data_IF_743541409630
#
_entry.id   IF_743541409630
#
_cell.length_a   1.000
_cell.length_b   1.000
_cell.length_c   1.000
_cell.angle_alpha   90.00
_cell.angle_beta   90.00
_cell.angle_gamma   90.00
#
_symmetry.space_group_name_H-M   'P 1'
#
loop_
_entity.id
_entity.type
_entity.pdbx_description
1 polymer ?
#
# COMPACT_ATOMS: atom_id res chain seq x y z
N UNK A 1 23.77 -3.97 8.48
CA UNK A 1 22.71 -3.36 9.13
C UNK A 1 21.37 -3.82 8.84
N UNK A 2 20.62 -4.75 9.51
CA UNK A 2 19.10 -5.08 8.97
C UNK A 2 18.45 -3.82 8.53
N UNK A 3 17.44 -4.38 7.43
CA UNK A 3 16.66 -3.00 6.33
C UNK A 3 16.15 -2.86 7.20
N UNK A 4 16.14 -1.08 7.35
CA UNK A 4 15.20 -0.59 8.04
C UNK A 4 13.76 -0.31 7.19
N UNK A 5 12.62 -1.18 7.71
CA UNK A 5 11.44 -1.09 6.97
C UNK A 5 11.24 -2.09 6.17
N UNK A 6 9.75 -2.19 6.07
CA UNK A 6 9.04 -3.50 5.35
C UNK A 6 9.46 -3.42 3.67
N UNK A 7 9.55 -1.96 2.95
CA UNK A 7 9.81 -1.82 1.48
C UNK A 7 11.38 -2.63 1.24
N UNK A 8 12.14 -2.34 2.43
CA UNK A 8 13.69 -2.45 2.26
C UNK A 8 14.23 -4.13 2.44
N UNK A 9 13.37 -4.51 3.46
CA UNK A 9 12.98 -6.35 3.34
C UNK A 9 12.54 -6.67 1.87
N UNK A 10 11.38 -6.30 1.73
CA UNK A 10 10.82 -7.33 0.34
C UNK A 10 11.53 -6.67 -0.91
N UNK A 11 12.21 -5.73 -0.80
CA UNK A 11 13.49 -5.34 -1.30
C UNK A 11 14.36 -6.39 -1.85
N UNK A 12 15.40 -6.58 -0.65
CA UNK A 12 16.12 -7.41 -0.57
C UNK A 12 16.21 -9.07 -1.20
N UNK A 13 14.61 -9.22 -1.16
CA UNK A 13 14.10 -10.52 -0.53
C UNK A 13 14.00 -10.77 -2.24
N UNK A 14 13.67 -9.71 -2.87
CA UNK A 14 13.20 -9.65 -4.61
C UNK A 14 14.70 -9.72 -5.34
N UNK A 15 15.37 -8.88 -5.13
CA UNK A 15 16.76 -8.57 -5.72
C UNK A 15 18.03 -9.52 -5.24
N UNK A 16 17.97 -9.87 -3.58
CA UNK A 16 18.69 -11.36 -3.63
C UNK A 16 17.94 -12.50 -3.82
N UNK A 17 16.59 -12.69 -3.75
CA UNK A 17 15.95 -14.05 -4.04
C UNK A 17 15.26 -14.34 -5.29
N UNK A 18 15.36 -13.10 -5.91
CA UNK A 18 15.64 -13.38 -6.94
C UNK A 18 16.38 -13.34 -8.31
N UNK A 19 16.44 -12.08 -8.36
CA UNK A 19 17.39 -11.17 -9.02
C UNK A 19 18.62 -11.66 -9.41
N UNK A 20 19.66 -11.49 -8.11
CA UNK A 20 21.01 -12.13 -7.86
C UNK A 20 20.91 -13.55 -8.16
N UNK A 21 20.20 -14.42 -7.54
CA UNK A 21 19.76 -15.85 -7.48
C UNK A 21 19.49 -16.50 -9.06
N UNK A 22 19.46 -15.67 -9.81
CA UNK A 22 19.72 -16.26 -11.76
C UNK A 22 21.07 -15.25 -12.25
N UNK A 23 21.78 -14.34 -11.53
CA UNK A 23 22.19 -13.67 -11.87
C UNK A 23 23.50 -14.53 -12.67
N UNK A 24 24.01 -14.46 -14.10
CA UNK A 24 25.32 -14.80 -14.60
C UNK A 24 26.15 -13.98 -15.47
N UNK A 25 27.32 -13.54 -15.11
CA UNK A 25 28.28 -12.53 -15.41
C UNK A 25 28.73 -12.45 -16.92
N UNK A 26 28.21 -11.11 -18.01
CA UNK A 26 27.95 -11.15 -18.89
C UNK A 26 26.36 -11.66 -19.60
N UNK A 27 26.03 -12.02 -18.90
CA UNK A 27 24.36 -12.29 -19.57
C UNK A 27 23.51 -10.77 -19.47
N UNK A 28 22.48 -10.31 -19.87
CA UNK A 28 21.67 -9.74 -19.55
C UNK A 28 20.27 -10.62 -19.79
N UNK A 29 19.51 -10.28 -19.00
CA UNK A 29 18.05 -10.92 -18.83
C UNK A 29 17.05 -9.74 -19.03
N UNK A 30 15.61 -10.33 -19.51
CA UNK A 30 14.41 -9.55 -19.84
C UNK A 30 13.75 -10.07 -18.53
N UNK A 31 13.02 -9.04 -17.50
CA UNK A 31 12.34 -9.49 -16.45
C UNK A 31 11.02 -9.23 -16.83
N UNK A 32 9.63 -10.41 -16.89
CA UNK A 32 8.47 -10.34 -17.17
C UNK A 32 7.67 -10.55 -15.63
N UNK A 33 7.03 -9.41 -15.73
CA UNK A 33 5.61 -9.51 -14.80
C UNK A 33 4.67 -9.32 -14.92
N UNK A 34 3.32 -9.32 -14.35
CA UNK A 34 2.33 -8.74 -14.46
C UNK A 34 2.12 -7.72 -13.66
N UNK A 35 0.83 -6.81 -14.18
CA UNK A 35 0.29 -5.37 -13.28
C UNK A 35 0.67 -5.30 -12.01
N UNK A 36 0.03 -6.24 -11.08
CA UNK A 36 0.06 -6.21 -9.37
C UNK A 36 1.13 -6.28 -8.85
N UNK A 37 2.05 -7.53 -9.72
CA UNK A 37 3.65 -7.31 -9.36
C UNK A 37 4.67 -5.93 -9.90
N UNK A 38 4.07 -5.80 -10.59
CA UNK A 38 5.10 -4.61 -11.21
C UNK A 38 5.10 -3.72 -10.23
N UNK A 39 3.80 -3.12 -9.36
CA UNK A 39 3.67 -2.20 -8.30
C UNK A 39 4.33 -3.01 -7.19
N UNK A 40 4.08 -4.06 -6.83
CA UNK A 40 5.20 -4.61 -5.76
C UNK A 40 6.79 -4.26 -5.91
N UNK A 41 7.24 -4.57 -7.22
CA UNK A 41 8.94 -4.41 -7.57
C UNK A 41 9.01 -2.35 -7.31
N UNK A 42 8.00 -1.62 -8.10
CA UNK A 42 8.32 -0.20 -8.03
C UNK A 42 8.03 0.65 -6.74
N UNK A 43 7.36 -0.64 -5.84
CA UNK A 43 7.04 0.13 -4.66
C UNK A 43 9.02 -0.16 -3.65
N UNK A 44 9.40 -1.00 -3.71
CA UNK A 44 10.75 -1.46 -3.09
C UNK A 44 12.13 -1.72 -3.93
N UNK A 45 12.19 -1.52 -5.14
CA UNK A 45 13.31 -1.06 -5.85
C UNK A 45 13.31 -0.11 -6.63
N UNK A 46 14.29 0.24 -6.63
CA UNK A 46 15.05 1.43 -8.03
C UNK A 46 14.95 0.81 -9.13
N UNK A 47 14.63 1.14 -10.59
CA UNK A 47 14.61 1.12 -11.73
C UNK A 47 16.48 0.75 -11.91
N UNK A 48 17.02 1.50 -11.14
CA UNK A 48 18.73 1.79 -11.04
C UNK A 48 19.38 0.38 -10.90
N UNK A 49 18.57 -0.13 -9.68
CA UNK A 49 19.16 -1.43 -9.11
C UNK A 49 18.99 -2.86 -9.31
N UNK A 50 17.83 -2.59 -9.87
CA UNK A 50 17.12 -3.73 -11.16
C UNK A 50 18.27 -3.98 -12.59
N UNK A 51 18.55 -2.63 -12.84
CA UNK A 51 19.67 -2.33 -14.12
C UNK A 51 20.70 -3.13 -13.87
N UNK A 52 21.53 -2.70 -12.68
CA UNK A 52 23.15 -2.86 -12.38
C UNK A 52 22.67 -4.73 -11.62
N UNK A 53 22.22 -5.14 -11.65
CA UNK A 53 21.69 -6.68 -11.29
C UNK A 53 21.95 -7.38 -12.72
N UNK A 54 21.85 -6.80 -13.34
CA UNK A 54 21.94 -7.66 -15.36
C UNK A 54 20.46 -7.60 -15.86
N UNK A 55 19.64 -6.90 -15.54
CA UNK A 55 18.09 -7.03 -16.11
C UNK A 55 17.88 -5.69 -17.09
N UNK A 56 17.83 -5.98 -18.44
CA UNK A 56 17.66 -5.02 -19.22
C UNK A 56 16.55 -4.12 -19.52
N UNK A 57 15.66 -4.78 -19.61
CA UNK A 57 14.22 -4.67 -20.13
C UNK A 57 13.63 -5.67 -18.81
N UNK A 58 12.19 -4.67 -18.46
CA UNK A 58 10.88 -5.01 -17.67
C UNK A 58 9.88 -5.04 -18.54
N UNK A 59 9.08 -6.24 -18.80
CA UNK A 59 7.52 -6.66 -19.73
C UNK A 59 6.63 -6.26 -18.85
N UNK A 60 5.64 -5.87 -19.28
CA UNK A 60 4.48 -6.79 -18.91
C UNK A 60 3.42 -8.14 -19.39
N UNK A 61 3.22 -9.17 -18.96
CA UNK A 61 3.27 -10.37 -19.49
C UNK A 61 1.48 -10.52 -19.82
N UNK A 62 0.50 -9.01 -19.65
CA UNK A 62 -0.52 -8.97 -20.00
C UNK A 62 -1.27 -8.16 -19.42
N UNK A 63 -2.22 -7.53 -19.73
CA UNK A 63 -3.41 -6.58 -19.31
C UNK A 63 -4.34 -6.96 -18.55
N UNK A 64 -4.09 -8.91 -17.89
CA UNK A 64 -4.96 -9.14 -17.69
C UNK A 64 -5.31 -10.51 -16.52
N UNK A 65 -5.81 -10.78 -15.64
CA UNK A 65 -5.29 -11.78 -13.97
C UNK A 65 -4.73 -12.76 -14.07
N UNK A 66 -4.13 -13.28 -12.92
CA UNK A 66 -3.25 -14.30 -12.72
C UNK A 66 -3.66 -15.99 -13.16
N UNK A 67 -4.74 -16.27 -13.12
CA UNK A 67 -4.87 -17.93 -13.88
C UNK A 67 -4.64 -17.61 -15.59
N UNK A 68 -5.05 -16.68 -16.26
CA UNK A 68 -4.22 -16.09 -17.72
C UNK A 68 -3.21 -16.34 -17.82
N UNK A 69 -2.49 -15.69 -16.61
CA UNK A 69 -0.79 -15.09 -16.52
C UNK A 69 -0.21 -16.51 -17.14
N UNK A 70 -0.33 -18.18 -16.07
CA UNK A 70 0.23 -19.34 -16.66
C UNK A 70 -0.30 -19.36 -18.16
N UNK A 71 -1.59 -19.40 -18.56
CA UNK A 71 -1.87 -19.67 -20.00
C UNK A 71 -1.55 -18.78 -20.88
N UNK A 72 -1.53 -17.60 -20.84
CA UNK A 72 -0.38 -16.38 -21.62
C UNK A 72 1.02 -16.79 -21.60
N UNK A 73 1.78 -17.42 -20.51
CA UNK A 73 3.17 -17.75 -20.46
C UNK A 73 2.77 -18.98 -21.50
N UNK A 74 2.14 -19.81 -21.35
CA UNK A 74 2.12 -21.29 -22.23
C UNK A 74 1.54 -20.84 -23.68
N UNK A 75 1.09 -19.88 -23.92
CA UNK A 75 0.83 -19.11 -25.20
C UNK A 75 2.12 -18.79 -25.98
N UNK A 76 2.62 -18.15 -25.24
CA UNK A 76 3.91 -17.37 -25.58
C UNK A 76 4.84 -18.84 -26.59
N UNK A 77 4.95 -19.58 -25.87
CA UNK A 77 5.70 -20.90 -26.30
C UNK A 77 5.11 -22.41 -26.95
N UNK A 78 3.79 -21.87 -27.47
CA UNK A 78 3.19 -22.92 -28.27
C UNK A 78 2.82 -22.14 -29.77
N UNK A 79 3.66 -21.48 -30.53
CA UNK A 79 3.85 -20.89 -31.73
C UNK A 79 5.21 -20.81 -32.26
N UNK A 80 5.81 -20.91 -33.57
CA UNK A 80 6.63 -20.39 -34.32
C UNK A 80 7.56 -19.08 -33.32
N UNK A 81 8.98 -19.48 -33.26
CA UNK A 81 9.73 -18.58 -31.86
C UNK A 81 9.85 -17.29 -32.29
N UNK A 82 8.48 -16.47 -31.86
CA UNK A 82 8.65 -14.71 -31.37
C UNK A 82 9.65 -14.94 -30.53
N UNK A 83 9.68 -15.47 -29.26
CA UNK A 83 10.53 -15.26 -28.32
C UNK A 83 11.48 -16.41 -28.23
N UNK A 84 12.84 -16.52 -28.83
CA UNK A 84 13.66 -17.37 -28.81
C UNK A 84 14.25 -16.99 -26.85
N UNK A 85 13.45 -17.12 -26.22
CA UNK A 85 14.40 -17.44 -24.53
C UNK A 85 14.99 -18.40 -24.23
N UNK A 86 16.03 -18.79 -24.62
CA UNK A 86 17.20 -19.62 -24.17
C UNK A 86 16.95 -20.27 -22.70
N UNK A 87 16.38 -19.90 -21.65
CA UNK A 87 16.00 -20.09 -20.64
C UNK A 87 14.98 -19.56 -20.10
N UNK A 88 13.92 -20.14 -19.09
CA UNK A 88 13.18 -19.20 -18.18
C UNK A 88 13.45 -20.03 -16.94
N UNK A 89 13.22 -18.60 -16.53
CA UNK A 89 13.26 -18.64 -14.77
C UNK A 89 11.67 -17.57 -14.17
N UNK A 90 11.03 -18.98 -13.42
CA UNK A 90 9.60 -18.71 -13.32
C UNK A 90 9.74 -18.12 -11.79
N UNK A 91 8.97 -17.55 -11.23
CA UNK A 91 8.89 -16.85 -9.75
C UNK A 91 7.52 -16.78 -9.67
N UNK A 92 6.64 -17.72 -8.88
CA UNK A 92 5.73 -17.76 -8.36
C UNK A 92 5.53 -16.99 -7.34
N UNK A 93 4.28 -15.25 -7.04
CA UNK A 93 4.13 -14.68 -6.11
C UNK A 93 3.63 -15.74 -5.27
N UNK A 94 2.62 -16.71 -5.43
CA UNK A 94 2.31 -17.21 -4.34
C UNK A 94 2.24 -18.31 -4.97
N UNK A 95 1.37 -19.00 -3.80
CA UNK A 95 1.44 -21.17 -3.85
C UNK A 95 0.70 -21.49 -5.76
N UNK A 96 1.02 -22.08 -6.19
CA UNK A 96 0.94 -22.60 -7.75
C UNK A 96 -0.55 -23.35 -7.54
N UNK A 97 -1.53 -23.10 -8.01
CA UNK A 97 -2.44 -24.43 -7.55
C UNK A 97 -2.15 -25.77 -8.10
N UNK A 98 -2.40 -27.14 -7.74
CA UNK A 98 -1.99 -28.22 -8.73
C UNK A 98 -2.00 -28.70 -9.90
N UNK A 99 -3.71 -28.13 -10.47
CA UNK A 99 -3.74 -27.83 -11.74
C UNK A 99 -3.41 -27.32 -12.94
N UNK A 100 -3.09 -26.08 -12.45
CA UNK A 100 -1.98 -24.82 -13.45
C UNK A 100 -0.31 -25.81 -13.30
N UNK A 101 -0.05 -26.20 -12.43
CA UNK A 101 1.37 -26.55 -12.36
C UNK A 101 1.43 -27.67 -13.09
N UNK A 102 0.41 -28.70 -13.27
CA UNK A 102 0.22 -30.20 -13.76
C UNK A 102 0.14 -29.74 -15.22
N UNK A 103 -0.63 -28.47 -15.82
CA UNK A 103 -0.45 -27.63 -17.35
C UNK A 103 0.79 -27.37 -17.40
N UNK A 104 1.65 -27.05 -16.84
CA UNK A 104 2.58 -26.37 -16.57
C UNK A 104 3.58 -27.26 -17.72
N UNK A 105 3.70 -28.34 -16.58
CA UNK A 105 4.63 -29.39 -16.86
C UNK A 105 4.67 -30.19 -17.93
N UNK A 106 3.07 -30.36 -18.63
CA UNK A 106 2.65 -31.05 -19.98
C UNK A 106 3.17 -29.95 -20.80
N UNK A 107 3.41 -28.72 -20.68
CA UNK A 107 3.57 -27.68 -22.02
C UNK A 107 5.05 -27.74 -22.08
N UNK A 108 5.46 -27.27 -23.85
CA UNK A 108 7.04 -27.48 -24.00
C UNK A 108 7.39 -26.27 -23.39
N UNK A 109 6.91 -25.52 -22.61
CA UNK A 109 7.90 -24.50 -21.89
C UNK A 109 8.39 -25.52 -20.84
N UNK A 110 8.15 -26.44 -20.32
CA UNK A 110 8.47 -27.15 -19.18
C UNK A 110 10.36 -27.36 -20.07
N UNK A 111 10.27 -27.42 -21.28
CA UNK A 111 11.81 -28.21 -21.28
C UNK A 111 13.20 -26.55 -21.46
N UNK A 112 12.65 -25.50 -21.31
CA UNK A 112 13.38 -24.51 -21.00
C UNK A 112 13.49 -23.84 -19.56
N UNK A 113 12.22 -23.99 -18.75
CA UNK A 113 12.31 -23.70 -17.55
C UNK A 113 13.94 -24.47 -16.84
N UNK A 114 14.42 -23.60 -16.31
CA UNK A 114 15.47 -24.02 -15.38
C UNK A 114 15.68 -23.74 -13.93
N UNK A 115 14.98 -22.94 -13.74
CA UNK A 115 14.32 -22.12 -12.45
C UNK A 115 12.54 -21.92 -11.98
N UNK A 116 12.20 -23.24 -10.73
CA UNK A 116 10.62 -22.71 -10.91
C UNK A 116 10.69 -22.34 -9.01
N UNK A 117 10.40 -21.52 -8.46
CA UNK A 117 9.93 -21.43 -7.07
C UNK A 117 9.48 -20.24 -6.83
N UNK A 118 8.43 -20.91 -5.81
CA UNK A 118 7.41 -19.88 -4.80
C UNK A 118 8.24 -18.64 -4.14
N UNK A 119 8.23 -17.41 -3.95
CA UNK A 119 8.65 -16.18 -3.38
C UNK A 119 7.38 -16.38 -1.99
N UNK A 120 6.43 -16.40 -2.31
CA UNK A 120 5.37 -16.17 -1.20
C UNK A 120 5.59 -14.72 -0.61
N UNK A 121 5.36 -14.02 -1.70
CA UNK A 121 5.13 -11.84 -1.82
C UNK A 121 3.83 -11.85 -2.40
N UNK A 122 2.26 -11.43 -1.55
CA UNK A 122 1.36 -11.65 -2.05
C UNK A 122 0.82 -10.00 -1.08
N UNK A 123 1.51 -9.54 -1.30
CA UNK A 123 0.97 -8.22 -0.50
C UNK A 123 1.72 -7.04 -0.70
N UNK A 124 1.68 -5.66 -1.17
CA UNK A 124 1.89 -4.55 -1.65
C UNK A 124 2.50 -3.61 -0.01
N UNK A 125 3.75 -4.09 -0.03
CA UNK A 125 4.64 -2.81 1.17
C UNK A 125 4.44 -1.39 0.23
N UNK A 126 3.37 -1.11 0.93
CA UNK A 126 3.28 0.77 0.48
C UNK A 126 3.77 1.78 1.54
N UNK A 127 4.39 1.34 2.70
CA UNK A 127 5.42 2.06 3.37
C UNK A 127 6.38 1.36 3.91
N UNK A 128 7.16 1.91 4.79
CA UNK A 128 7.99 1.31 5.23
C UNK A 128 7.15 0.14 6.83
N UNK A 129 6.23 0.87 7.55
CA UNK A 129 5.39 0.07 8.09
C UNK A 129 4.01 -0.23 7.60
N UNK A 130 3.86 -0.01 6.47
CA UNK A 130 1.90 -0.15 5.91
C UNK A 130 2.72 -1.09 4.37
N UNK A 131 1.28 -1.93 4.75
CA UNK A 131 1.26 -3.14 3.92
C UNK A 131 0.02 -2.97 3.66
N UNK A 132 -0.44 -3.44 2.47
CA UNK A 132 -1.59 -3.18 1.72
C UNK A 132 -1.73 -4.82 0.85
N UNK A 133 -3.11 -5.48 0.82
CA UNK A 133 -3.35 -6.42 0.52
C UNK A 133 -4.21 -6.50 -1.35
N UNK A 134 -4.19 -5.07 -1.51
CA UNK A 134 -4.58 -4.79 -3.02
C UNK A 134 -6.23 -5.78 -3.16
N UNK A 135 -6.58 -5.65 -1.87
CA UNK A 135 -7.89 -6.19 -1.89
C UNK A 135 -9.27 -5.80 -2.03
N UNK A 136 -9.38 -4.27 -3.37
CA UNK A 136 -10.75 -3.33 -3.17
C UNK A 136 -12.21 -3.98 -2.47
N UNK A 137 -12.22 -5.22 -3.66
CA UNK A 137 -13.79 -5.80 -3.46
C UNK A 137 -13.81 -6.65 -2.05
N UNK A 138 -12.85 -6.62 -1.23
CA UNK A 138 -13.16 -7.54 -0.02
C UNK A 138 -14.40 -6.70 0.80
N UNK A 139 -13.67 -5.60 1.07
CA UNK A 139 -14.64 -4.90 2.25
C UNK A 139 -16.32 -5.19 1.28
N UNK A 140 -16.52 -4.93 0.31
CA UNK A 140 -17.97 -5.35 -0.54
C UNK A 140 -17.97 -7.05 -0.23
N UNK A 141 -17.12 -7.44 -0.54
CA UNK A 141 -17.73 -8.69 -0.23
C UNK A 141 -17.87 -9.85 1.12
N UNK A 142 -17.49 -9.14 2.37
CA UNK A 142 -17.60 -9.11 3.63
C UNK A 142 -18.43 -8.78 4.24
N UNK A 143 -18.97 -7.41 3.82
CA UNK A 143 -19.44 -7.15 4.81
C UNK A 143 -21.63 -7.01 3.94
N UNK A 144 -21.37 -7.36 2.64
CA UNK A 144 -22.62 -7.71 1.64
C UNK A 144 -23.38 -9.15 2.02
N UNK A 145 -24.37 -8.78 1.94
CA UNK A 145 -25.54 -10.19 3.14
C UNK A 145 -25.57 -11.03 2.02
N UNK A 146 -25.90 -10.40 0.72
CA UNK A 146 -25.95 -11.01 -0.81
C UNK A 146 -25.08 -11.99 -0.81
N UNK A 147 -23.64 -11.86 -0.62
CA UNK A 147 -22.26 -12.59 -0.48
C UNK A 147 -21.86 -13.51 0.50
N UNK A 148 -23.14 -14.00 1.37
CA UNK A 148 -22.72 -14.74 2.71
C UNK A 148 -21.79 -16.09 2.41
N UNK A 149 -22.13 -16.41 1.40
CA UNK A 149 -22.05 -18.10 1.08
C UNK A 149 -20.35 -18.04 0.33
N UNK A 150 -19.76 -16.52 -0.35
CA UNK A 150 -18.48 -16.24 -0.38
C UNK A 150 -17.59 -16.17 0.40
N UNK A 151 -17.70 -15.43 1.53
CA UNK A 151 -17.18 -15.27 2.67
C UNK A 151 -15.96 -15.90 3.38
N UNK A 152 -16.45 -17.13 3.54
CA UNK A 152 -15.13 -17.93 3.85
C UNK A 152 -14.28 -17.98 2.91
N UNK A 153 -14.32 -18.36 1.46
CA UNK A 153 -13.14 -18.15 0.34
C UNK A 153 -12.91 -17.01 0.70
N UNK A 154 -13.24 -15.93 0.74
CA UNK A 154 -12.27 -14.65 0.66
C UNK A 154 -11.58 -14.62 1.95
N UNK A 155 -12.17 -14.73 3.35
CA UNK A 155 -11.40 -14.81 4.35
C UNK A 155 -9.94 -15.62 4.07
N UNK A 156 -10.55 -17.25 3.45
CA UNK A 156 -8.76 -17.56 3.07
C UNK A 156 -8.39 -17.40 2.27
N UNK A 157 -8.52 -16.63 1.32
CA UNK A 157 -7.62 -15.79 0.30
C UNK A 157 -7.09 -14.58 0.93
N UNK A 158 -7.50 -13.85 1.98
CA UNK A 158 -7.04 -12.71 2.64
C UNK A 158 -5.78 -13.23 3.66
N UNK A 159 -5.99 -14.80 4.16
CA UNK A 159 -5.02 -15.36 4.71
C UNK A 159 -4.32 -15.91 3.83
N UNK A 160 -4.58 -16.21 3.09
CA UNK A 160 -3.42 -16.29 2.23
C UNK A 160 -2.19 -15.47 1.96
N UNK A 161 -2.66 -14.31 1.98
CA UNK A 161 -1.83 -13.04 1.75
C UNK A 161 -1.34 -12.39 3.50
N UNK A 162 -1.48 -12.37 4.23
CA UNK A 162 -1.32 -12.26 5.38
C UNK A 162 -0.37 -13.26 5.83
N UNK A 163 0.03 -14.39 5.81
CA UNK A 163 0.81 -15.56 6.21
C UNK A 163 1.83 -14.96 5.51
N UNK A 164 1.91 -15.03 4.17
CA UNK A 164 3.39 -14.37 3.33
C UNK A 164 4.04 -13.36 4.19
N UNK A 165 3.36 -11.99 4.54
CA UNK A 165 3.52 -11.46 5.22
C UNK A 165 4.75 -11.67 6.32
N UNK A 166 3.92 -12.61 7.47
CA UNK A 166 5.05 -12.89 8.72
C UNK A 166 6.21 -13.37 7.96
N UNK A 167 6.18 -14.69 7.31
CA UNK A 167 7.26 -15.32 6.70
C UNK A 167 8.06 -14.38 6.29
N UNK A 168 8.09 -13.33 5.14
CA UNK A 168 8.98 -12.24 5.16
C UNK A 168 9.50 -11.52 5.88
N UNK A 169 8.70 -10.91 7.37
CA UNK A 169 9.89 -10.50 8.07
C UNK A 169 10.28 -11.91 9.11
N UNK A 170 9.96 -12.81 8.69
CA UNK A 170 10.70 -13.99 9.31
C UNK A 170 10.01 -13.97 10.89
N UNK A 171 8.55 -13.75 11.09
CA UNK A 171 8.52 -13.64 12.41
C UNK A 171 7.06 -14.72 12.20
N UNK A 172 7.22 -15.47 13.41
CA UNK A 172 6.01 -16.52 14.40
C UNK A 172 5.08 -15.80 14.90
N UNK A 173 4.24 -14.47 15.30
CA UNK A 173 3.41 -14.22 16.04
C UNK A 173 2.36 -14.68 16.47
N UNK A 174 2.20 -14.69 18.38
CA UNK A 174 0.91 -15.09 18.56
C UNK A 174 -0.29 -14.20 17.77
N UNK A 175 -0.97 -14.73 17.63
CA UNK A 175 -2.49 -14.30 16.94
C UNK A 175 -3.59 -13.69 17.87
N UNK A 176 -3.98 -12.75 17.95
CA UNK A 176 -5.35 -12.48 18.43
C UNK A 176 -5.99 -11.71 18.02
N UNK A 177 -7.40 -11.62 18.04
CA UNK A 177 -8.59 -10.67 17.65
C UNK A 177 -9.33 -10.35 18.64
N UNK A 178 -10.09 -9.38 18.17
CA UNK A 178 -11.10 -8.16 18.46
C UNK A 178 -12.13 -9.26 18.69
N UNK A 179 -12.94 -9.59 19.26
CA UNK A 179 -13.93 -9.93 19.94
C UNK A 179 -15.27 -9.52 19.42
N UNK A 180 -15.51 -9.46 17.72
CA UNK A 180 -16.54 -8.82 17.22
C UNK A 180 -17.48 -9.98 16.08
N UNK A 181 -17.86 -9.85 15.11
CA UNK A 181 -18.26 -11.10 14.42
C UNK A 181 -17.23 -12.15 14.29
N UNK A 182 -18.50 -13.40 14.11
CA UNK A 182 -17.39 -14.59 13.69
C UNK A 182 -16.07 -14.72 12.67
N UNK A 183 -16.35 -14.20 11.52
CA UNK A 183 -15.47 -13.75 10.35
C UNK A 183 -13.86 -13.06 10.83
N UNK A 184 -13.98 -12.20 12.04
CA UNK A 184 -12.64 -12.44 12.57
C UNK A 184 -12.16 -13.20 13.38
N UNK A 185 -12.70 -14.39 13.86
CA UNK A 185 -11.87 -15.28 14.66
C UNK A 185 -11.83 -16.41 13.61
N UNK A 186 -12.74 -16.61 12.49
CA UNK A 186 -12.48 -17.31 11.34
C UNK A 186 -11.26 -17.05 10.30
N UNK A 187 -10.65 -15.77 10.66
CA UNK A 187 -9.56 -15.40 9.79
C UNK A 187 -8.50 -15.54 10.73
N UNK A 188 -8.56 -15.29 12.00
CA UNK A 188 -7.24 -15.46 12.58
C UNK A 188 -6.96 -17.26 12.46
N UNK A 189 -8.12 -18.11 12.69
CA UNK A 189 -7.80 -19.75 12.70
C UNK A 189 -6.84 -20.33 11.17
N UNK A 190 -7.80 -18.97 10.24
CA UNK A 190 -7.30 -19.49 9.05
C UNK A 190 -5.76 -19.21 8.54
N UNK A 191 -5.36 -17.83 9.19
CA UNK A 191 -3.72 -17.31 9.13
C UNK A 191 -2.87 -18.15 9.76
N UNK A 192 -3.50 -18.86 11.15
CA UNK A 192 -2.48 -19.65 11.87
C UNK A 192 -2.37 -20.72 11.40
N UNK A 193 -3.38 -21.53 10.58
CA UNK A 193 -2.97 -22.76 9.92
C UNK A 193 -2.17 -22.50 8.74
N UNK A 194 -2.00 -21.12 8.01
CA UNK A 194 -1.48 -21.38 6.89
C UNK A 194 0.47 -20.74 7.38
N UNK A 195 0.00 -20.01 9.29
CA UNK A 195 1.36 -20.17 9.57
C UNK A 195 2.39 -21.21 10.27
N UNK A 196 1.33 -22.08 10.44
CA UNK A 196 1.74 -23.57 10.62
C UNK A 196 2.32 -24.39 9.56
N UNK A 197 1.99 -24.17 8.02
CA UNK A 197 2.32 -24.72 7.20
C UNK A 197 4.05 -23.92 6.88
N UNK A 198 4.24 -22.44 6.95
CA UNK A 198 5.29 -22.31 6.77
C UNK A 198 6.40 -22.58 7.48
N UNK A 199 5.88 -22.65 9.07
CA UNK A 199 6.57 -23.58 10.26
C UNK A 199 7.21 -24.31 10.01
N UNK A 200 6.40 -25.38 9.71
CA UNK A 200 7.04 -27.01 8.96
C UNK A 200 7.99 -26.56 7.94
N UNK A 201 7.94 -25.91 7.08
CA UNK A 201 8.66 -26.26 5.61
C UNK A 201 10.10 -25.64 6.27
N UNK A 202 9.87 -24.03 6.94
CA UNK A 202 11.13 -23.10 7.67
C UNK A 202 10.82 -23.54 8.98
N UNK A 203 11.47 -24.21 9.91
CA UNK A 203 11.66 -24.27 11.18
C UNK A 203 12.12 -23.08 12.14
N UNK A 204 12.94 -22.40 11.62
CA UNK A 204 13.76 -21.50 12.42
C UNK A 204 12.99 -19.85 11.70
N UNK A 205 11.46 -20.32 11.24
CA UNK A 205 10.87 -19.15 11.45
C UNK A 205 10.36 -18.43 12.51
N UNK A 206 10.62 -17.53 13.27
CA UNK A 206 10.41 -16.84 14.67
C UNK A 206 12.14 -17.22 15.53
N UNK A 207 12.63 -17.90 14.93
CA UNK A 207 13.76 -17.92 15.47
C UNK A 207 14.55 -16.29 16.23
N UNK A 208 15.17 -15.72 16.78
CA UNK A 208 15.47 -14.85 17.27
C UNK A 208 15.54 -14.09 18.18
N UNK A 209 15.93 -12.97 18.83
CA UNK A 209 16.05 -12.25 20.14
C UNK A 209 14.69 -11.41 19.78
N UNK A 210 13.95 -11.26 20.69
CA UNK A 210 12.84 -10.51 20.82
C UNK A 210 11.24 -11.03 19.94
N UNK A 211 11.63 -12.31 19.39
CA UNK A 211 11.08 -12.13 18.17
C UNK A 211 9.56 -13.22 18.69
N UNK A 212 9.94 -13.86 19.58
CA UNK A 212 9.02 -14.29 20.68
C UNK A 212 7.74 -13.70 21.13
N UNK A 213 8.19 -12.28 20.91
CA UNK A 213 6.99 -11.40 21.85
C UNK A 213 6.22 -10.74 20.33
N UNK A 214 6.36 -11.02 19.02
CA UNK A 214 5.80 -10.64 18.11
C UNK A 214 3.98 -10.75 17.80
N UNK A 215 3.56 -10.34 17.84
CA UNK A 215 1.81 -10.48 18.13
C UNK A 215 1.32 -9.62 16.85
N UNK A 216 0.16 -10.62 16.36
CA UNK A 216 -0.62 -10.12 15.30
C UNK A 216 -2.19 -9.60 15.57
N UNK A 217 -2.57 -8.55 15.83
CA UNK A 217 -4.31 -8.18 16.33
C UNK A 217 -4.80 -8.23 14.36
N UNK A 218 -5.89 -9.03 14.36
CA UNK A 218 -6.70 -8.90 13.43
C UNK A 218 -7.89 -7.85 14.37
N UNK A 219 -8.68 -7.12 13.43
CA UNK A 219 -9.45 -6.28 13.66
C UNK A 219 -10.30 -5.96 13.08
N UNK A 220 -12.15 -6.00 12.78
CA UNK A 220 -12.68 -5.59 11.95
C UNK A 220 -12.93 -3.82 11.86
N UNK A 221 -13.15 -3.69 11.32
CA UNK A 221 -13.25 -1.76 10.53
C UNK A 221 -14.50 -1.62 11.50
N UNK A 222 -15.43 -2.47 11.78
CA UNK A 222 -16.63 -1.76 12.40
C UNK A 222 -15.99 -1.44 13.80
N UNK A 223 -14.38 -1.90 14.31
CA UNK A 223 -14.34 -1.60 15.76
C UNK A 223 -13.81 0.11 15.97
N UNK A 224 -13.64 1.00 14.92
CA UNK A 224 -14.06 1.82 14.74
C UNK A 224 -14.37 2.82 13.44
N UNK A 225 -15.52 2.89 13.68
CA UNK A 225 -16.46 3.94 12.91
C UNK A 225 -16.16 5.50 12.39
N UNK A 226 -15.27 5.66 13.30
CA UNK A 226 -15.29 7.06 13.66
C UNK A 226 -13.74 7.63 12.71
N UNK A 227 -12.87 7.00 13.05
CA UNK A 227 -11.40 7.56 12.07
C UNK A 227 -11.66 7.46 11.10
N UNK A 228 -11.80 6.53 10.30
CA UNK A 228 -11.64 6.44 8.49
C UNK A 228 -13.09 7.62 8.32
N UNK A 229 -13.73 8.47 8.93
CA UNK A 229 -14.48 9.44 7.81
C UNK A 229 -14.09 10.41 8.67
N UNK A 230 -12.90 10.76 9.09
CA UNK A 230 -12.63 12.30 10.19
C UNK A 230 -11.83 12.87 9.12
N UNK A 231 -12.06 14.47 9.11
CA UNK A 231 -10.82 15.17 8.34
C UNK A 231 -10.06 15.48 9.26
N UNK A 232 -9.02 14.53 8.94
CA UNK A 232 -7.51 14.65 9.76
C UNK A 232 -6.56 15.58 9.43
N UNK A 233 -5.88 16.27 10.14
CA UNK A 233 -5.22 17.20 10.05
C UNK A 233 -3.58 17.06 9.75
N UNK A 234 -3.25 16.59 10.17
CA UNK A 234 -1.69 15.63 9.55
C UNK A 234 -1.80 15.29 8.06
N UNK A 235 -0.51 15.88 7.94
CA UNK A 235 -0.25 16.27 6.19
C UNK A 235 -0.27 15.57 5.31
N UNK A 236 -0.48 14.35 5.82
CA UNK A 236 -0.54 12.76 4.77
C UNK A 236 -2.45 12.81 4.43
N UNK A 237 -3.04 12.37 5.66
CA UNK A 237 -4.28 12.17 5.82
C UNK A 237 -5.22 13.48 5.04
N UNK A 238 -4.12 14.56 5.38
CA UNK A 238 -5.44 15.57 5.16
C UNK A 238 -5.20 15.74 2.90
N UNK A 239 -4.46 15.38 2.30
CA UNK A 239 -3.98 15.37 0.89
C UNK A 239 -4.17 14.62 0.53
N UNK A 240 -4.76 13.34 1.42
CA UNK A 240 -5.15 12.41 0.47
C UNK A 240 -6.87 12.54 0.35
N UNK A 241 -7.06 12.89 1.33
CA UNK A 241 -8.57 13.72 1.63
C UNK A 241 -8.88 14.50 0.55
N UNK A 242 -7.55 15.74 0.66
CA UNK A 242 -8.98 16.62 -0.06
C UNK A 242 -8.27 17.20 -1.37
N UNK A 243 -7.20 16.32 -1.77
CA UNK A 243 -6.58 16.44 -3.39
C UNK A 243 -6.90 15.41 -3.85
N UNK A 244 -7.06 15.78 -5.67
CA UNK A 244 -7.25 14.18 -6.16
C UNK A 244 -5.95 13.90 -6.41
N UNK A 245 -5.56 13.04 -5.27
CA UNK A 245 -4.53 12.16 -5.91
C UNK A 245 -5.01 10.94 -6.36
N UNK A 246 -4.75 10.24 -7.41
CA UNK A 246 -4.39 9.26 -8.51
C UNK A 246 -3.45 7.98 -8.21
N UNK A 247 -3.34 7.12 -7.46
CA UNK A 247 -2.47 6.05 -7.30
C UNK A 247 -1.04 7.28 -6.92
N UNK A 248 -1.16 7.21 -5.81
CA UNK A 248 -0.36 8.29 -5.14
C UNK A 248 0.04 9.66 -6.01
N UNK A 249 -0.23 9.81 -6.85
CA UNK A 249 0.39 10.95 -7.67
C UNK A 249 -0.68 11.88 -7.24
N UNK A 250 0.08 13.30 -7.09
CA UNK A 250 -0.48 14.78 -7.53
C UNK A 250 -0.35 15.27 -8.74
N UNK A 251 -1.37 15.96 -9.14
CA UNK A 251 -1.22 16.87 -10.53
C UNK A 251 -1.74 17.80 -10.35
N UNK A 252 -1.37 19.02 -10.77
CA UNK A 252 -1.50 20.68 -10.55
C UNK A 252 -0.98 20.81 -11.76
N UNK A 253 -1.49 21.80 -12.48
CA UNK A 253 -0.99 23.12 -13.63
C UNK A 253 -0.32 24.03 -12.64
N UNK A 254 0.99 24.46 -13.08
CA UNK A 254 1.96 25.41 -12.81
C UNK A 254 1.63 26.59 -13.77
N UNK A 255 1.36 27.41 -13.41
CA UNK A 255 1.67 28.84 -14.22
C UNK A 255 2.60 29.60 -14.24
N UNK A 256 3.11 29.51 -15.64
CA UNK A 256 4.46 30.11 -15.75
C UNK A 256 3.69 31.23 -16.96
N UNK A 257 4.63 32.32 -16.95
CA UNK A 257 4.35 33.35 -18.33
C UNK A 257 4.40 33.21 -19.41
N UNK A 258 3.70 32.18 -20.51
CA UNK A 258 3.54 31.52 -21.81
C UNK A 258 2.74 29.95 -22.04
N UNK A 259 2.72 30.09 -20.54
CA UNK A 259 2.29 28.10 -21.01
C UNK A 259 1.72 27.13 -19.51
N UNK A 260 0.39 27.03 -19.81
CA UNK A 260 0.02 26.05 -18.64
C UNK A 260 0.83 25.08 -18.72
N UNK A 261 1.61 24.46 -17.31
CA UNK A 261 1.98 22.87 -17.68
C UNK A 261 1.73 22.33 -16.48
N UNK A 262 1.01 21.28 -16.59
CA UNK A 262 0.94 20.10 -15.95
C UNK A 262 2.09 19.82 -15.28
N UNK A 263 1.93 19.17 -13.83
CA UNK A 263 2.89 18.44 -13.32
C UNK A 263 2.37 17.32 -12.44
N UNK A 264 2.92 15.96 -12.86
CA UNK A 264 2.85 15.70 -11.88
C UNK A 264 4.19 14.85 -10.93
N UNK A 265 3.31 14.94 -9.72
CA UNK A 265 4.18 14.14 -8.38
C UNK A 265 3.62 13.25 -8.01
N UNK A 266 5.02 11.94 -7.38
CA UNK A 266 4.83 10.98 -6.90
C UNK A 266 5.15 11.48 -5.47
N UNK A 267 4.05 10.89 -4.72
CA UNK A 267 4.10 11.02 -3.07
C UNK A 267 4.79 9.39 -2.48
N UNK A 268 5.81 9.34 -1.97
CA UNK A 268 6.54 8.15 -2.02
C UNK A 268 7.57 8.23 -0.77
N UNK A 269 8.08 7.21 -0.28
CA UNK A 269 9.18 7.20 0.51
C UNK A 269 10.72 7.35 0.25
N UNK A 270 10.31 7.74 -0.70
CA UNK A 270 11.85 7.62 -1.68
C UNK A 270 11.88 9.27 -1.27
N UNK A 271 10.79 10.77 -1.44
CA UNK A 271 11.14 12.06 -0.92
C UNK A 271 11.46 12.14 0.56
N UNK A 272 12.68 11.99 0.49
CA UNK A 272 13.23 12.18 1.88
C UNK A 272 12.09 13.35 2.98
N UNK A 273 11.81 14.47 2.39
CA UNK A 273 11.19 15.43 2.78
C UNK A 273 9.95 15.47 3.11
N UNK A 274 9.29 14.43 1.73
CA UNK A 274 7.74 14.00 2.51
C UNK A 274 7.81 12.91 3.32
N UNK A 275 8.75 12.30 3.67
CA UNK A 275 8.99 10.97 4.77
C UNK A 275 9.19 11.73 6.22
N UNK A 276 9.86 13.18 6.06
CA UNK A 276 10.09 13.60 7.12
C UNK A 276 8.63 14.34 7.68
N UNK A 277 7.88 15.35 6.80
CA UNK A 277 6.39 16.21 7.37
C UNK A 277 5.50 15.03 6.82
N UNK A 278 5.35 14.07 6.64
CA UNK A 278 4.31 13.71 6.26
C UNK A 278 3.34 13.27 7.40
N UNK A 279 3.55 12.88 8.57
CA UNK A 279 2.82 12.90 9.87
C UNK A 279 2.99 14.26 11.00
N UNK A 280 3.58 14.89 10.50
CA UNK A 280 3.52 15.76 11.12
C UNK A 280 1.57 17.44 10.94
N UNK A 281 1.39 18.00 11.59
CA UNK A 281 0.20 18.84 11.71
C UNK A 281 0.26 19.73 10.76
N UNK A 282 -0.44 19.50 9.78
CA UNK A 282 -0.58 21.02 8.82
C UNK A 282 0.01 22.32 9.12
N UNK A 283 -0.34 22.88 10.59
CA UNK A 283 0.38 24.20 10.83
C UNK A 283 1.98 24.04 11.16
N UNK A 284 2.40 23.03 11.35
CA UNK A 284 3.67 22.73 11.89
C UNK A 284 4.81 22.49 10.47
N UNK A 285 4.25 22.08 9.26
CA UNK A 285 4.49 21.73 7.72
C UNK A 285 4.70 23.14 7.46
N UNK A 286 3.95 23.60 7.51
CA UNK A 286 4.06 25.13 6.94
C UNK A 286 4.76 26.14 7.26
N UNK A 287 4.97 25.99 8.99
CA UNK A 287 6.56 26.88 8.96
C UNK A 287 7.44 26.02 9.10
N UNK A 288 7.77 24.90 8.65
CA UNK A 288 8.84 24.08 8.43
C UNK A 288 8.98 24.60 6.58
N UNK A 289 8.13 24.40 5.89
CA UNK A 289 8.06 24.60 4.60
C UNK A 289 8.24 26.32 4.58
N UNK A 290 8.04 27.07 4.91
CA UNK A 290 8.58 28.49 5.29
C UNK A 290 10.15 29.00 5.67
N UNK A 291 10.74 28.28 6.49
CA UNK A 291 11.89 28.23 6.74
C UNK A 291 12.85 27.23 6.34
N UNK A 292 12.63 26.52 5.68
CA UNK A 292 13.63 25.46 5.05
C UNK A 292 13.99 25.99 3.82
N UNK A 293 13.86 27.22 2.58
CA UNK A 293 14.30 27.71 1.91
C UNK A 293 15.54 28.38 2.36
N UNK A 294 15.53 29.07 3.50
CA UNK A 294 16.79 30.29 4.60
C UNK A 294 17.66 29.39 4.65
N UNK A 295 17.32 27.90 5.54
CA UNK A 295 18.20 27.01 5.48
C UNK A 295 19.16 26.42 4.03
N UNK A 296 18.66 25.77 3.22
CA UNK A 296 18.96 25.65 2.02
C UNK A 296 19.62 26.63 0.95
N UNK A 297 19.25 27.92 1.35
CA UNK A 297 20.34 28.73 1.01
C UNK A 297 21.67 29.20 1.48
N UNK A 298 21.81 28.53 2.76
CA UNK A 298 22.66 28.46 4.15
C UNK A 298 23.34 27.30 3.50
N UNK A 299 23.03 26.38 2.91
CA UNK A 299 23.85 25.25 3.07
C UNK A 299 24.03 24.88 1.13
N UNK A 300 25.09 24.94 0.37
CA UNK A 300 25.08 24.92 -0.97
C UNK A 300 25.00 23.16 -1.67
N UNK A 301 24.21 22.71 -0.90
CA UNK A 301 24.17 21.62 -1.86
C UNK A 301 22.55 21.19 -1.90
N UNK A 302 22.55 20.64 -3.24
CA UNK A 302 21.46 19.48 -4.06
C UNK A 302 20.63 20.53 -4.89
N UNK A 303 20.42 19.82 -6.15
CA UNK A 303 19.68 21.00 -7.18
C UNK A 303 18.17 19.76 -7.06
N UNK A 304 18.07 18.83 -6.85
CA UNK A 304 17.15 17.95 -6.43
C UNK A 304 15.75 18.16 -5.92
N UNK A 305 16.22 18.59 -4.87
CA UNK A 305 15.32 18.96 -3.38
C UNK A 305 14.85 20.11 -3.71
N UNK A 306 15.49 21.30 -4.40
CA UNK A 306 14.55 22.42 -4.68
C UNK A 306 13.31 22.00 -5.52
N UNK A 307 13.22 21.08 -6.36
CA UNK A 307 12.37 20.66 -7.43
C UNK A 307 10.91 20.02 -6.08
N UNK A 308 11.71 19.08 -5.51
CA UNK A 308 10.47 18.48 -4.20
C UNK A 308 9.90 19.68 -3.55
N UNK A 309 10.85 20.76 -2.98
CA UNK A 309 10.45 21.64 -2.04
C UNK A 309 9.50 22.89 -2.70
N UNK A 310 9.52 22.60 -3.94
CA UNK A 310 8.55 23.48 -4.68
C UNK A 310 6.95 23.03 -4.69
N UNK A 311 6.84 21.57 -4.93
CA UNK A 311 5.64 20.73 -5.49
C UNK A 311 5.33 20.59 -3.68
N UNK A 312 5.90 20.27 -2.68
CA UNK A 312 5.22 20.12 -1.59
C UNK A 312 4.99 21.25 -0.67
N UNK A 313 5.45 22.46 -1.07
CA UNK A 313 5.17 24.09 -0.67
C UNK A 313 3.55 24.50 -1.62
N UNK A 314 3.73 23.83 -2.89
CA UNK A 314 2.61 24.21 -3.63
C UNK A 314 1.35 23.31 -3.08
N UNK A 315 1.61 22.19 -2.22
CA UNK A 315 0.62 21.06 -1.76
C UNK A 315 0.04 21.84 -0.86
N UNK A 316 1.34 22.29 0.15
CA UNK A 316 0.75 22.97 1.59
C UNK A 316 -0.20 24.07 1.68
N UNK A 317 0.27 25.05 0.47
CA UNK A 317 -0.73 26.28 0.06
C UNK A 317 -2.01 25.70 -0.07
N UNK A 318 -2.00 24.97 -1.23
CA UNK A 318 -3.83 24.44 -1.17
C UNK A 318 -4.13 23.81 -0.28
N UNK A 319 -3.61 23.14 0.62
CA UNK A 319 -4.18 22.33 1.80
C UNK A 319 -4.79 22.98 2.69
N UNK A 320 -3.89 24.61 2.63
CA UNK A 320 -4.22 25.67 4.14
C UNK A 320 -5.22 26.41 3.61
N UNK A 321 -5.51 26.45 2.14
CA UNK A 321 -6.35 26.95 1.81
C UNK A 321 -7.90 26.46 1.98
N UNK A 322 -7.88 24.68 1.67
CA UNK A 322 -8.99 24.05 1.74
C UNK A 322 -9.40 24.27 3.60
N UNK A 323 -8.37 24.13 3.94
CA UNK A 323 -8.83 24.19 6.26
C UNK A 323 -9.27 25.27 5.99
N UNK A 324 -9.22 26.76 5.31
CA UNK A 324 -9.76 27.98 5.89
C UNK A 324 -11.47 27.51 5.12
N UNK A 325 -11.34 27.00 4.09
CA UNK A 325 -12.87 26.50 3.40
C UNK A 325 -13.92 25.70 4.28
N UNK A 326 -12.69 24.52 5.14
CA UNK A 326 -14.00 24.02 5.64
C UNK A 326 -13.77 24.48 7.34
N UNK A 327 -14.77 24.96 7.41
CA UNK A 327 -15.41 25.75 8.30
C UNK A 327 -14.97 25.07 9.91
N UNK A 328 -14.44 26.01 10.51
CA UNK A 328 -14.03 25.81 12.42
C UNK A 328 -14.82 24.30 12.88
N UNK A 329 -16.28 24.46 12.37
CA UNK A 329 -17.30 23.31 12.89
C UNK A 329 -17.04 21.77 12.99
N UNK A 330 -16.59 21.54 11.78
CA UNK A 330 -16.24 19.88 11.61
C UNK A 330 -14.79 19.68 12.71
N UNK A 331 -14.16 20.62 13.14
CA UNK A 331 -12.90 20.54 14.25
C UNK A 331 -13.53 20.13 15.70
N UNK A 332 -14.04 21.24 16.06
CA UNK A 332 -15.42 21.37 17.12
C UNK A 332 -16.25 19.83 17.24
N UNK A 333 -16.30 19.30 16.70
CA UNK A 333 -16.93 17.91 16.55
C UNK A 333 -16.01 16.69 16.35
N UNK A 334 -15.24 17.07 16.01
CA UNK A 334 -13.57 15.92 16.04
C UNK A 334 -13.50 16.24 17.31
N UNK A 335 -13.48 17.15 18.28
CA UNK A 335 -12.45 17.49 19.02
C UNK A 335 -13.53 16.73 20.82
N UNK A 336 -15.26 16.58 20.10
CA UNK A 336 -15.47 16.39 21.27
C UNK A 336 -15.88 17.38 22.42
N UNK A 337 -15.49 18.39 21.96
CA UNK A 337 -15.19 19.87 22.41
C UNK A 337 -15.23 21.16 21.83
N UNK A 338 -15.74 22.23 22.58
CA UNK A 338 -15.53 23.47 21.87
C UNK A 338 -14.02 24.08 21.91
N UNK A 339 -13.64 25.29 21.11
CA UNK A 339 -12.49 25.66 21.51
C UNK A 339 -12.63 26.45 22.56
N UNK A 340 -13.20 26.18 23.58
CA UNK A 340 -13.20 26.61 24.93
C UNK A 340 -12.76 25.14 26.33
N UNK A 341 -12.96 23.80 25.31
CA UNK A 341 -12.47 22.47 25.99
C UNK A 341 -13.94 21.95 26.98
N UNK A 342 -14.94 22.86 26.73
CA UNK A 342 -16.20 22.13 27.38
C UNK A 342 -16.81 21.31 26.20
N UNK A 343 -16.92 19.94 26.88
CA UNK A 343 -18.16 19.05 26.43
C UNK A 343 -19.27 19.30 25.42
N UNK A 344 -19.22 18.86 24.32
CA UNK A 344 -20.54 19.23 23.50
C UNK A 344 -21.91 18.81 24.01
N UNK A 345 -22.68 19.48 24.56
CA UNK A 345 -24.18 18.84 25.12
C UNK A 345 -25.34 18.64 24.21
N UNK A 346 -24.90 19.50 22.84
CA UNK A 346 -25.93 19.45 21.49
C UNK A 346 -25.50 19.30 20.71
N UNK A 347 -25.26 18.00 20.23
CA UNK A 347 -24.47 17.70 18.68
C UNK A 347 -25.27 18.25 17.67
N UNK A 348 -26.53 18.21 17.83
CA UNK A 348 -27.41 18.92 16.74
C UNK A 348 -27.39 20.15 16.59
N UNK A 349 -26.81 20.90 17.39
CA UNK A 349 -26.63 22.62 17.39
C UNK A 349 -25.22 22.41 16.00
N UNK A 350 -24.42 22.09 16.52
CA UNK A 350 -23.42 21.74 15.23
C UNK A 350 -23.21 21.22 14.35
N UNK A 351 -24.29 20.37 14.03
CA UNK A 351 -24.54 19.47 12.37
C UNK A 351 -25.05 20.09 12.01
N UNK A 352 -26.73 20.97 12.04
CA UNK A 352 -27.02 21.55 11.59
C UNK A 352 -26.41 22.68 10.49
N UNK A 353 -25.54 23.81 11.02
CA UNK A 353 -25.16 24.53 9.85
C UNK A 353 -24.47 23.55 9.00
N UNK A 354 -23.69 22.67 9.42
CA UNK A 354 -23.07 22.23 7.89
C UNK A 354 -24.03 21.20 7.30
N UNK A 355 -25.37 20.85 7.69
CA UNK A 355 -25.98 20.44 6.50
C UNK A 355 -26.53 21.42 5.96
N UNK A 356 -26.94 22.73 6.26
CA UNK A 356 -27.60 23.46 5.35
C UNK A 356 -26.71 24.42 4.58
N UNK A 357 -25.46 24.15 5.12
CA UNK A 357 -24.74 24.63 3.85
C UNK A 357 -24.80 24.46 2.42
N UNK A 358 -24.77 24.50 1.63
CA UNK A 358 -24.78 24.93 0.23
C UNK A 358 -23.77 24.50 -0.42
N UNK A 359 -22.62 25.20 -0.04
CA UNK A 359 -21.23 24.80 -0.53
C UNK A 359 -20.80 23.14 0.42
N UNK A 360 -20.67 22.95 1.22
CA UNK A 360 -20.69 21.39 1.77
C UNK A 360 -20.84 20.60 0.72
N UNK A 361 -19.98 19.64 0.12
CA UNK A 361 -20.29 18.27 -0.77
C UNK A 361 -21.25 17.46 0.37
N UNK A 362 -21.99 16.81 -0.59
CA UNK A 362 -22.94 15.43 0.37
C UNK A 362 -22.03 14.76 0.86
N UNK A 363 -20.68 14.34 0.51
CA UNK A 363 -19.99 12.73 1.07
C UNK A 363 -19.69 13.73 2.19
N UNK A 364 -19.05 14.73 2.38
CA UNK A 364 -19.03 15.67 3.79
C UNK A 364 -19.94 16.05 5.02
N UNK A 365 -21.10 16.29 4.48
CA UNK A 365 -22.25 15.81 5.18
C UNK A 365 -22.53 14.55 5.67
N UNK A 366 -22.52 13.39 4.97
CA UNK A 366 -22.64 11.98 5.54
C UNK A 366 -21.25 11.55 6.43
N UNK A 367 -20.64 12.19 6.11
CA UNK A 367 -19.26 11.96 7.21
C UNK A 367 -19.30 12.50 8.49
N UNK A 368 -20.15 13.74 8.37
CA UNK A 368 -19.91 15.05 10.08
C UNK A 368 -21.16 14.16 10.30
N UNK A 369 -22.38 13.42 9.81
CA UNK A 369 -23.43 12.72 10.30
C UNK A 369 -23.41 11.99 10.77
N UNK A 370 -22.31 10.59 10.41
CA UNK A 370 -22.21 9.44 10.77
C UNK A 370 -21.19 9.11 12.55
N UNK A 371 -20.05 10.37 11.85
CA UNK A 371 -19.21 10.59 13.24
C UNK A 371 -20.09 11.01 14.46
N UNK A 372 -20.77 11.90 14.16
CA UNK A 372 -21.66 12.45 15.36
C UNK A 372 -22.33 11.81 16.07
N UNK A 373 -23.47 11.10 15.42
CA UNK A 373 -24.17 9.67 15.75
C UNK A 373 -23.28 8.80 16.56
N UNK A 374 -22.28 8.30 15.79
CA UNK A 374 -21.50 7.16 16.58
C UNK A 374 -20.87 7.61 18.39
N UNK A 375 -20.56 9.31 18.56
CA UNK A 375 -20.30 10.10 19.31
C UNK A 375 -21.51 10.23 20.57
N UNK A 376 -22.64 9.90 19.95
CA UNK A 376 -24.06 10.11 20.90
C UNK A 376 -24.46 8.84 21.30
N UNK A 377 -23.84 7.50 21.28
CA UNK A 377 -23.41 6.21 21.84
C UNK A 377 -22.92 5.72 22.52
N UNK A 378 -21.84 6.58 22.96
CA UNK A 378 -21.27 6.21 24.03
C UNK A 378 -21.47 7.21 25.26
#
# INVERSE_FOLDING_TARGET
MAPRGLKAVVGEKILSGVIRSVRKDAEWKVLIMDHPRMRILSSCCKMSDILAEGITIVEDINKLPTEKSVQALIADFRGTPTFTCKAAHIFFTDTCPEPLFSELGRSPLAKVVKTLKEIHLAFLPYESQVFSLDASHSTYNLYCPFRAGERAQQLEALAQQIAPLCATLQEYPAIHYHKGPEDTAQLAHAVLAKLNAFKADTPSLGEGPEKTRSQLLIMDGAADPVSPLLHELTFQAMAYDLLDTEQDTYRYETTGLCDAREKAVLLDEEDDLWAELRHMHIADVSKKVTELPKTFCENKRLTTDKANFKDLSHIVKKLLQYQKELNNVEQDLAMGSNGAGEKIKDSMKLIVPVLLDAVVPAYAKIGSWCSTSSFGMA
#
